data_IF_417055679118
#
_entry.id   IF_417055679118
#
_cell.length_a   1.000
_cell.length_b   1.000
_cell.length_c   1.000
_cell.angle_alpha   90.00
_cell.angle_beta   90.00
_cell.angle_gamma   90.00
#
_symmetry.space_group_name_H-M   'P 1'
#
loop_
_entity.id
_entity.type
_entity.pdbx_description
1 polymer ?
#
# COMPACT_ATOMS: atom_id res chain seq x y z
N UNK A 1 -7.37 -19.31 -17.61
CA UNK A 1 -8.43 -17.77 -17.96
C UNK A 1 -8.78 -17.31 -16.75
N UNK A 2 -8.61 -16.38 -16.22
CA UNK A 2 -9.29 -15.26 -15.09
C UNK A 2 -10.74 -14.87 -16.00
N UNK A 3 -11.69 -15.50 -14.82
CA UNK A 3 -13.36 -15.01 -15.57
C UNK A 3 -13.06 -13.22 -15.10
N UNK A 4 -13.55 -12.77 -16.19
CA UNK A 4 -13.47 -11.14 -16.45
C UNK A 4 -14.59 -10.44 -15.41
N UNK A 5 -13.75 -9.78 -14.36
CA UNK A 5 -15.04 -9.03 -13.36
C UNK A 5 -15.72 -7.92 -14.23
N UNK A 6 -17.08 -8.41 -14.14
CA UNK A 6 -18.14 -7.49 -15.30
C UNK A 6 -18.76 -6.69 -14.82
N UNK A 7 -18.80 -6.56 -13.10
CA UNK A 7 -19.52 -5.90 -12.49
C UNK A 7 -19.19 -4.67 -12.07
N UNK A 8 -18.15 -4.19 -12.03
CA UNK A 8 -17.53 -3.05 -11.75
C UNK A 8 -17.39 -1.93 -13.26
N UNK A 9 -18.23 -1.11 -12.83
CA UNK A 9 -18.39 0.16 -13.72
C UNK A 9 -17.31 0.73 -14.41
N UNK A 10 -17.07 1.37 -15.86
CA UNK A 10 -15.44 1.95 -16.58
C UNK A 10 -15.77 3.53 -15.61
N UNK A 11 -16.60 4.02 -14.98
CA UNK A 11 -16.18 5.05 -14.64
C UNK A 11 -16.06 4.61 -13.01
N UNK A 12 -16.07 3.51 -12.32
CA UNK A 12 -15.68 3.64 -11.05
C UNK A 12 -13.72 3.40 -11.27
N UNK A 13 -13.53 2.75 -12.21
CA UNK A 13 -11.95 2.08 -12.74
C UNK A 13 -11.65 3.64 -13.21
N UNK A 14 -11.82 4.27 -13.92
CA UNK A 14 -11.36 5.68 -14.89
C UNK A 14 -11.37 6.47 -13.23
N UNK A 15 -12.27 7.35 -12.35
CA UNK A 15 -12.17 7.27 -11.02
C UNK A 15 -11.09 6.87 -10.19
N UNK A 16 -11.09 6.06 -9.86
CA UNK A 16 -9.47 5.07 -9.23
C UNK A 16 -8.27 5.67 -10.02
N UNK A 17 -8.73 5.44 -10.56
CA UNK A 17 -6.92 5.96 -11.82
C UNK A 17 -6.42 7.22 -11.48
N UNK A 18 -7.62 8.18 -11.71
CA UNK A 18 -7.80 9.37 -11.65
C UNK A 18 -6.86 9.22 -9.95
N UNK A 19 -7.94 9.51 -8.79
CA UNK A 19 -7.58 9.37 -7.97
C UNK A 19 -5.97 8.78 -7.41
N UNK A 20 -5.55 7.86 -7.86
CA UNK A 20 -4.23 7.06 -8.07
C UNK A 20 -3.30 8.26 -8.46
N UNK A 21 -3.81 8.60 -9.81
CA UNK A 21 -2.30 9.88 -10.22
C UNK A 21 -2.54 10.97 -9.10
N UNK A 22 -3.64 12.05 -8.84
CA UNK A 22 -3.27 12.57 -7.61
C UNK A 22 -2.74 12.73 -6.59
N UNK A 23 -2.65 11.26 -6.13
CA UNK A 23 -2.70 10.45 -4.92
C UNK A 23 -0.73 10.99 -5.18
N UNK A 24 -0.55 10.30 -6.34
CA UNK A 24 0.98 9.95 -6.89
C UNK A 24 1.76 11.89 -6.71
N UNK A 25 1.14 12.42 -7.64
CA UNK A 25 1.51 13.72 -7.93
C UNK A 25 1.65 14.59 -6.37
N UNK A 26 0.53 14.37 -5.70
CA UNK A 26 0.25 15.18 -4.44
C UNK A 26 1.69 14.07 -3.52
N UNK A 27 2.01 13.40 -3.54
CA UNK A 27 3.24 12.63 -3.13
C UNK A 27 4.54 13.13 -3.28
N UNK A 28 4.51 12.99 -4.33
CA UNK A 28 5.63 13.59 -5.14
C UNK A 28 6.25 15.24 -4.48
N UNK A 29 5.23 15.83 -4.68
CA UNK A 29 5.36 17.27 -4.34
C UNK A 29 5.72 17.23 -2.55
N UNK A 30 4.57 16.78 -2.34
CA UNK A 30 4.93 16.37 -0.49
C UNK A 30 6.48 16.41 -0.41
N UNK A 31 7.19 15.57 -0.60
CA UNK A 31 8.52 14.66 -0.43
C UNK A 31 9.48 15.69 -1.56
N UNK A 32 8.99 16.09 -2.44
CA UNK A 32 10.16 17.18 -3.22
C UNK A 32 10.14 18.56 -1.91
N UNK A 33 9.26 18.86 -1.75
CA UNK A 33 8.70 20.62 -0.69
C UNK A 33 9.80 19.75 0.77
N UNK A 34 9.45 18.84 0.99
CA UNK A 34 10.28 18.49 2.46
C UNK A 34 12.14 18.56 1.86
N UNK A 35 12.44 18.57 0.92
CA UNK A 35 13.78 18.27 0.36
C UNK A 35 15.05 17.30 1.56
N UNK A 36 13.82 16.61 1.88
CA UNK A 36 15.08 15.42 2.36
C UNK A 36 14.89 14.00 1.60
N UNK A 37 16.13 13.70 1.13
CA UNK A 37 16.58 12.16 0.46
C UNK A 37 15.55 10.94 1.08
N UNK A 38 15.82 11.13 1.92
CA UNK A 38 15.23 9.69 2.65
C UNK A 38 13.64 9.83 2.61
N UNK A 39 13.25 10.81 2.44
CA UNK A 39 11.58 11.04 2.13
C UNK A 39 10.86 10.45 0.84
N UNK A 40 11.96 11.27 -0.34
CA UNK A 40 11.68 10.77 -1.83
C UNK A 40 12.29 9.05 -1.52
N UNK A 41 13.30 8.74 -1.42
CA UNK A 41 14.14 6.98 -1.47
C UNK A 41 12.67 6.37 -0.40
N UNK A 42 12.25 6.45 0.30
CA UNK A 42 11.01 5.91 1.14
C UNK A 42 9.91 5.98 0.37
N UNK A 43 9.15 7.08 -0.42
CA UNK A 43 8.27 7.03 -1.60
C UNK A 43 8.34 6.42 -2.83
N UNK A 44 9.80 6.73 -3.29
CA UNK A 44 9.91 5.79 -4.39
C UNK A 44 10.03 4.43 -4.29
N UNK A 45 10.40 3.71 -3.51
CA UNK A 45 10.97 2.48 -2.77
C UNK A 45 8.94 2.05 -2.03
N UNK A 46 7.98 2.62 -1.94
CA UNK A 46 6.94 2.57 -1.75
C UNK A 46 6.25 2.24 -2.73
N UNK A 47 6.53 3.04 -4.30
CA UNK A 47 5.46 3.01 -5.23
C UNK A 47 6.45 2.05 -6.14
N UNK A 48 7.48 2.16 -6.51
CA UNK A 48 7.79 1.42 -7.57
C UNK A 48 8.04 -0.32 -7.15
N UNK A 49 9.27 0.10 -6.18
CA UNK A 49 9.26 -1.33 -5.35
C UNK A 49 7.94 -1.80 -4.62
N UNK A 50 6.98 -1.60 -3.86
CA UNK A 50 5.73 -2.83 -3.35
C UNK A 50 4.80 -2.35 -4.79
N UNK A 51 4.61 -1.64 -5.98
CA UNK A 51 3.75 -2.09 -6.77
C UNK A 51 4.37 -3.48 -7.44
N UNK A 52 5.57 -3.37 -7.77
CA UNK A 52 6.75 -4.87 -8.65
C UNK A 52 6.06 -5.65 -7.51
N UNK A 53 6.85 -5.41 -6.16
CA UNK A 53 7.08 -6.69 -5.70
C UNK A 53 5.51 -7.04 -5.40
N UNK A 54 4.37 -6.54 -4.77
CA UNK A 54 3.26 -6.94 -5.14
C UNK A 54 2.63 -7.38 -6.13
N UNK A 55 3.02 -6.88 -7.47
CA UNK A 55 2.44 -7.41 -8.44
C UNK A 55 3.26 -9.03 -8.52
N UNK A 56 4.35 -9.01 -8.11
CA UNK A 56 4.89 -10.30 -8.55
C UNK A 56 4.18 -11.70 -7.36
N UNK A 57 3.63 -11.05 -6.18
CA UNK A 57 3.20 -11.83 -5.38
C UNK A 57 1.40 -11.94 -5.69
N UNK A 58 0.92 -10.96 -6.39
CA UNK A 58 -0.64 -11.30 -6.68
C UNK A 58 -0.34 -12.01 -8.01
N UNK A 59 0.22 -12.27 -8.75
CA UNK A 59 -0.13 -12.64 -9.98
C UNK A 59 0.05 -14.22 -9.64
N UNK A 60 0.83 -14.39 -8.96
CA UNK A 60 1.24 -16.24 -9.30
C UNK A 60 0.82 -16.81 -7.54
N UNK A 61 1.14 -16.55 -6.40
CA UNK A 61 1.29 -16.77 -4.92
C UNK A 61 0.03 -16.53 -4.03
N UNK A 62 0.28 -16.66 -2.65
CA UNK A 62 -0.10 -16.73 -1.89
C UNK A 62 -1.29 -15.62 -1.67
N UNK A 63 -1.31 -14.69 -2.03
CA UNK A 63 -2.17 -13.45 -2.28
C UNK A 63 -3.12 -13.41 -3.82
N UNK A 64 -3.15 -14.46 -4.34
CA UNK A 64 -3.14 -14.00 -6.01
C UNK A 64 -4.78 -13.07 -6.05
N UNK A 65 -4.40 -12.27 -6.66
CA UNK A 65 -5.29 -11.23 -6.81
C UNK A 65 -5.50 -11.06 -8.08
N UNK A 66 -6.94 -10.51 -8.71
CA UNK A 66 -7.62 -10.22 -9.67
C UNK A 66 -7.97 -8.89 -9.99
N UNK A 67 -7.34 -8.72 -11.02
CA UNK A 67 -7.58 -6.77 -10.99
C UNK A 67 -8.61 -6.32 -12.00
N UNK A 68 -9.73 -5.71 -12.21
CA UNK A 68 -10.95 -5.30 -13.31
C UNK A 68 -9.65 -5.28 -14.83
N UNK A 69 -10.15 -5.64 -15.36
CA UNK A 69 -9.22 -6.21 -17.23
C UNK A 69 -9.22 -4.26 -18.11
N UNK A 70 -9.72 -3.18 -16.90
CA UNK A 70 -10.33 -1.99 -17.42
C UNK A 70 -9.34 -0.27 -17.09
N UNK A 71 -8.51 -1.46 -16.40
CA UNK A 71 -7.11 -0.53 -15.65
C UNK A 71 -6.51 -0.54 -16.83
N UNK A 72 -5.43 0.69 -17.25
CA UNK A 72 -4.31 1.52 -18.53
C UNK A 72 -3.37 0.29 -17.72
N UNK A 73 -2.93 -0.69 -18.35
CA UNK A 73 -1.80 -1.58 -18.13
C UNK A 73 -0.74 -0.70 -18.35
N UNK A 74 0.29 -0.96 -17.42
CA UNK A 74 1.58 -0.75 -17.35
C UNK A 74 2.48 -1.08 -18.22
N UNK A 75 2.18 -2.40 -17.36
CA UNK A 75 3.45 -3.68 -18.01
C UNK A 75 2.29 -5.29 -18.24
N UNK A 76 3.12 -5.81 -18.60
CA UNK A 76 2.71 -7.23 -19.05
C UNK A 76 3.75 -8.18 -19.18
N UNK A 77 3.38 -9.33 -18.48
CA UNK A 77 5.00 -10.49 -18.17
C UNK A 77 4.14 -11.37 -17.53
N UNK A 78 4.70 -12.99 -18.24
CA UNK A 78 3.70 -13.69 -18.12
C UNK A 78 2.74 -13.84 -18.21
N UNK A 79 1.89 -12.87 -19.25
CA UNK A 79 0.56 -12.83 -19.70
C UNK A 79 -0.48 -12.81 -18.88
N UNK A 80 0.39 -12.03 -17.41
CA UNK A 80 -0.14 -11.30 -16.38
C UNK A 80 0.14 -9.44 -16.53
N UNK A 81 -1.30 -8.58 -16.54
CA UNK A 81 -0.99 -7.41 -16.98
C UNK A 81 -1.36 -6.85 -15.46
N UNK A 82 0.29 -5.54 -15.52
CA UNK A 82 -0.17 -4.76 -14.00
C UNK A 82 -0.91 -3.86 -14.85
N UNK A 83 -1.57 -3.37 -13.90
CA UNK A 83 -2.27 -1.85 -14.37
C UNK A 83 -1.62 -0.48 -13.48
N UNK A 84 -1.17 0.33 -14.08
CA UNK A 84 -0.41 1.41 -14.09
C UNK A 84 -1.53 1.98 -12.49
N UNK A 85 -2.17 1.69 -12.18
CA UNK A 85 -2.83 2.46 -10.96
C UNK A 85 -2.45 1.91 -9.78
N UNK A 86 -2.03 0.18 -9.63
CA UNK A 86 -1.28 -0.68 -8.55
C UNK A 86 0.00 0.24 -8.06
N UNK A 87 0.66 0.51 -9.27
CA UNK A 87 2.28 1.04 -8.94
C UNK A 87 2.08 2.60 -8.32
N UNK A 88 0.97 3.21 -8.67
CA UNK A 88 1.02 5.18 -8.22
C UNK A 88 0.05 5.17 -6.37
N UNK A 89 -0.33 4.15 -6.16
CA UNK A 89 -1.22 4.21 -5.39
C UNK A 89 -0.72 3.72 -4.33
N UNK A 90 0.34 2.91 -4.43
CA UNK A 90 1.17 1.91 -3.33
C UNK A 90 1.84 2.76 -2.02
N UNK A 91 2.66 4.37 -2.45
CA UNK A 91 3.32 4.84 -2.22
C UNK A 91 2.49 5.99 -1.67
N UNK A 92 1.13 6.11 -1.46
CA UNK A 92 0.41 6.71 -0.94
C UNK A 92 0.00 6.23 0.71
N UNK A 93 -0.44 5.08 0.12
CA UNK A 93 -1.13 3.77 1.14
C UNK A 93 0.29 3.55 2.35
N UNK A 94 1.16 3.38 1.90
CA UNK A 94 2.85 2.71 2.89
C UNK A 94 3.76 4.05 2.83
N UNK A 95 4.05 4.56 1.76
CA UNK A 95 5.11 5.59 1.53
C UNK A 95 4.94 7.01 2.59
N UNK A 96 3.76 7.64 1.82
CA UNK A 96 3.46 8.53 2.85
C UNK A 96 2.98 8.70 4.61
N UNK A 97 2.53 7.81 5.08
CA UNK A 97 2.03 7.58 6.27
C UNK A 97 3.69 7.32 7.21
N UNK A 98 4.25 6.31 6.36
CA UNK A 98 6.03 5.82 6.98
C UNK A 98 6.66 7.62 6.97
N UNK A 99 6.48 8.75 5.71
CA UNK A 99 7.16 9.44 5.62
C UNK A 99 6.96 10.45 6.97
N UNK A 100 5.58 10.56 7.09
CA UNK A 100 4.55 11.45 8.01
C UNK A 100 5.23 11.00 9.43
N UNK A 101 5.06 9.38 9.62
CA UNK A 101 5.61 9.25 10.80
C UNK A 101 7.08 9.51 11.19
N UNK A 102 7.57 9.23 10.27
CA UNK A 102 9.33 9.74 10.28
C UNK A 102 9.52 11.31 10.59
N UNK A 103 8.44 11.88 10.16
CA UNK A 103 8.68 13.34 10.22
C UNK A 103 7.91 14.12 11.41
N UNK A 104 6.90 13.66 12.05
CA UNK A 104 6.68 13.72 12.99
C UNK A 104 6.57 13.08 14.65
N UNK A 105 8.05 11.63 14.48
CA UNK A 105 8.15 10.96 15.25
C UNK A 105 8.74 11.68 16.67
N UNK A 106 9.80 12.45 16.11
CA UNK A 106 9.77 13.13 17.60
C UNK A 106 8.55 14.09 18.38
N UNK A 107 7.98 14.57 17.80
CA UNK A 107 6.53 15.01 18.19
C UNK A 107 5.55 14.30 18.36
N UNK A 108 5.31 13.16 17.84
CA UNK A 108 4.56 12.13 18.74
C UNK A 108 5.18 10.85 19.78
N UNK A 109 6.29 11.34 19.80
CA UNK A 109 7.17 10.42 21.06
C UNK A 109 7.59 11.50 22.42
N UNK A 110 7.45 12.65 21.86
CA UNK A 110 7.70 13.68 23.16
C UNK A 110 5.95 13.75 24.05
N UNK A 111 4.96 13.16 23.26
CA UNK A 111 3.57 13.29 23.84
C UNK A 111 3.03 12.05 24.04
N UNK A 112 3.45 10.83 23.62
CA UNK A 112 3.05 9.39 23.90
C UNK A 112 3.97 8.28 24.47
N UNK A 113 5.44 9.76 24.16
CA UNK A 113 6.46 8.08 24.63
C UNK A 113 6.59 6.94 23.31
N UNK A 114 7.39 5.91 22.90
CA UNK A 114 7.21 4.81 22.45
C UNK A 114 6.06 4.19 22.10
N UNK A 115 5.35 4.43 22.86
CA UNK A 115 3.70 3.86 22.42
C UNK A 115 3.16 4.55 21.39
N UNK A 116 2.94 5.96 20.86
CA UNK A 116 3.15 7.10 19.98
C UNK A 116 2.74 6.03 18.82
N UNK A 117 4.16 6.14 18.37
CA UNK A 117 5.04 5.26 17.55
C UNK A 117 3.90 3.58 16.60
N UNK A 118 4.04 2.92 17.87
CA UNK A 118 3.09 1.83 17.73
C UNK A 118 1.76 1.85 17.73
N UNK A 119 1.03 2.71 18.47
CA UNK A 119 -0.32 2.77 18.05
C UNK A 119 -0.73 3.99 16.60
N UNK A 120 0.87 4.46 16.52
CA UNK A 120 0.64 4.98 14.63
C UNK A 120 0.53 3.89 13.86
N UNK A 121 1.57 2.59 13.88
CA UNK A 121 1.63 1.34 13.05
C UNK A 121 0.31 0.48 13.14
N UNK A 122 0.09 0.60 14.22
CA UNK A 122 -1.43 -0.45 14.71
C UNK A 122 -2.30 -0.23 13.74
N UNK A 123 -2.67 1.76 14.02
CA UNK A 123 -3.46 2.24 13.41
C UNK A 123 -3.69 2.11 11.83
N UNK A 124 -2.62 2.15 11.37
CA UNK A 124 -2.29 2.05 9.85
C UNK A 124 -2.70 0.51 9.61
N UNK A 125 -1.88 -0.72 10.37
CA UNK A 125 -1.95 -1.92 9.87
C UNK A 125 -3.39 -2.17 10.22
N UNK A 126 -4.28 -1.98 11.20
CA UNK A 126 -5.64 -2.21 11.93
C UNK A 126 -6.85 -1.58 11.18
N UNK A 127 -6.38 -0.37 10.40
CA UNK A 127 -7.72 0.54 9.63
C UNK A 127 -7.35 1.31 8.61
N UNK A 128 -5.97 1.63 8.63
CA UNK A 128 -5.55 1.98 7.20
C UNK A 128 -5.57 0.93 6.03
N UNK A 129 -4.89 -0.17 6.07
CA UNK A 129 -4.57 -0.80 4.91
C UNK A 129 -6.28 -2.00 4.74
N UNK A 130 -7.00 -2.28 5.77
CA UNK A 130 -8.33 -3.09 5.81
C UNK A 130 -9.15 -1.74 5.08
N UNK A 131 -9.06 -0.71 5.75
CA UNK A 131 -10.28 0.08 4.74
C UNK A 131 -9.83 0.20 3.81
N UNK A 132 -8.75 0.31 3.00
CA UNK A 132 -8.11 0.27 1.46
C UNK A 132 -8.54 -0.86 0.59
N UNK A 133 -8.23 -2.14 1.25
CA UNK A 133 -8.58 -3.60 1.07
C UNK A 133 -10.04 -3.84 0.76
N UNK A 134 -10.75 -3.87 1.73
CA UNK A 134 -12.26 -3.57 1.62
C UNK A 134 -13.29 -2.66 0.92
N UNK A 135 -12.38 -1.25 0.64
CA UNK A 135 -13.01 -0.22 -0.03
C UNK A 135 -12.90 -1.29 -1.86
N UNK A 136 -11.53 -1.64 -2.11
CA UNK A 136 -10.91 -2.12 -3.22
C UNK A 136 -12.12 -3.45 -3.73
N UNK A 137 -12.19 -4.42 -2.57
CA UNK A 137 -12.64 -5.63 -3.07
C UNK A 137 -14.16 -6.08 -2.98
N UNK A 138 -15.00 -5.11 -1.72
CA UNK A 138 -15.83 -5.13 -1.50
C UNK A 138 -17.16 -3.77 -1.71
N UNK A 139 -16.73 -2.90 -2.21
CA UNK A 139 -17.31 -1.73 -2.37
C UNK A 139 -17.05 -1.40 -4.14
N UNK A 140 -16.24 -0.89 -4.28
CA UNK A 140 -15.90 -0.99 -5.86
C UNK A 140 -15.36 -1.76 -7.08
N UNK A 141 -15.30 -3.25 -5.96
CA UNK A 141 -15.32 -4.57 -6.94
C UNK A 141 -13.98 -4.42 -8.03
N UNK A 142 -13.06 -3.59 -7.69
CA UNK A 142 -11.52 -3.84 -8.66
C UNK A 142 -10.95 -4.40 -8.17
N UNK A 143 -10.96 -5.14 -7.11
CA UNK A 143 -10.02 -5.89 -6.85
C UNK A 143 -10.93 -7.87 -6.11
N UNK A 144 -10.49 -8.92 -6.35
CA UNK A 144 -10.62 -9.94 -6.51
C UNK A 144 -9.53 -10.70 -5.61
N UNK A 145 -9.17 -11.29 -4.84
CA UNK A 145 -8.51 -12.42 -3.95
C UNK A 145 -8.95 -13.54 -4.32
N UNK A 146 -8.68 -14.59 -4.55
CA UNK A 146 -8.63 -15.86 -5.00
C UNK A 146 -8.87 -17.31 -3.42
N UNK A 147 -9.10 -16.49 -2.79
CA UNK A 147 -9.00 -17.38 -1.32
C UNK A 147 -10.61 -18.13 -1.29
N UNK A 148 -10.40 -18.69 -0.31
CA UNK A 148 -11.80 -19.22 0.26
C UNK A 148 -12.47 -18.26 1.26
N UNK A 149 -13.89 -17.58 0.78
CA UNK A 149 -14.66 -16.70 1.65
C UNK A 149 -14.44 -16.92 3.02
N UNK A 150 -14.34 -18.22 3.88
CA UNK A 150 -13.47 -18.08 5.23
C UNK A 150 -12.49 -17.47 5.75
N UNK A 151 -11.69 -17.36 4.73
CA UNK A 151 -10.60 -16.62 4.92
C UNK A 151 -10.58 -15.17 4.58
N UNK A 152 -11.67 -14.86 4.46
CA UNK A 152 -11.83 -13.32 3.77
C UNK A 152 -12.64 -12.07 4.75
N UNK A 153 -11.74 -11.15 5.57
CA UNK A 153 -12.59 -10.15 5.81
C UNK A 153 -13.35 -9.40 4.87
N UNK A 154 -14.35 -9.01 4.22
CA UNK A 154 -15.07 -7.96 3.71
C UNK A 154 -13.89 -8.32 2.20
N UNK A 155 -13.65 -9.15 1.57
CA UNK A 155 -13.06 -9.35 0.70
C UNK A 155 -11.67 -9.74 0.62
N UNK A 156 -11.04 -9.25 1.51
CA UNK A 156 -9.51 -8.87 1.99
C UNK A 156 -9.27 -10.06 2.81
N UNK A 157 -8.05 -10.69 2.38
CA UNK A 157 -7.22 -11.74 3.16
C UNK A 157 -7.61 -11.33 5.19
N UNK A 158 -7.34 -12.03 5.48
CA UNK A 158 -7.46 -11.55 7.09
C UNK A 158 -6.29 -11.30 8.07
N UNK A 159 -5.05 -12.30 7.17
CA UNK A 159 -3.61 -12.21 7.15
C UNK A 159 -3.15 -10.97 7.19
N UNK A 160 -3.88 -9.91 6.22
CA UNK A 160 -3.12 -8.33 5.86
C UNK A 160 -3.41 -7.45 6.97
N UNK A 161 -4.40 -7.93 7.92
CA UNK A 161 -3.92 -7.29 9.65
C UNK A 161 -2.58 -7.77 10.38
N UNK A 162 -2.56 -8.72 10.29
CA UNK A 162 -1.12 -9.21 11.34
C UNK A 162 0.09 -9.30 10.12
N UNK A 163 0.06 -9.00 8.88
CA UNK A 163 1.15 -8.18 7.98
C UNK A 163 1.26 -6.88 8.82
N UNK A 164 0.56 -5.90 8.57
CA UNK A 164 0.84 -4.42 8.87
C UNK A 164 1.09 -4.83 11.08
N UNK A 165 0.52 -5.50 11.38
CA UNK A 165 0.86 -5.55 12.55
C UNK A 165 2.38 -6.41 13.00
N UNK A 166 3.09 -7.38 12.18
CA UNK A 166 4.16 -7.96 12.13
C UNK A 166 5.20 -7.25 11.78
N UNK A 167 5.14 -6.27 10.93
CA UNK A 167 6.16 -5.34 10.66
C UNK A 167 6.38 -3.93 11.62
N UNK A 168 5.76 -4.47 12.96
CA UNK A 168 6.05 -3.54 13.97
C UNK A 168 7.42 -3.62 15.15
N UNK A 169 7.82 -4.81 14.34
CA UNK A 169 9.10 -5.52 15.28
C UNK A 169 10.14 -4.50 15.00
N UNK A 170 10.30 -3.60 15.80
CA UNK A 170 11.56 -2.92 16.52
C UNK A 170 12.28 -2.16 14.95
N UNK A 171 11.37 -0.75 14.04
CA UNK A 171 11.59 -0.57 13.13
C UNK A 171 12.70 0.62 13.01
N UNK A 172 13.07 0.92 14.18
CA UNK A 172 13.67 1.78 14.44
C UNK A 172 15.10 1.79 15.60
N UNK A 173 15.61 1.09 16.08
CA UNK A 173 16.78 0.63 16.45
C UNK A 173 17.73 0.74 15.22
N UNK A 174 18.68 1.56 15.18
CA UNK A 174 19.55 1.49 14.53
C UNK A 174 20.71 0.53 14.52
N UNK A 175 21.25 0.22 13.97
CA UNK A 175 22.21 -1.19 13.87
C UNK A 175 23.38 -0.40 14.84
N UNK A 176 23.89 -0.83 15.92
CA UNK A 176 24.68 -0.57 16.95
C UNK A 176 25.83 -0.11 16.44
N UNK A 177 26.61 -0.25 15.17
CA UNK A 177 27.56 -0.03 14.03
C UNK A 177 27.24 1.40 13.65
N UNK A 178 26.23 2.56 13.72
CA UNK A 178 26.25 3.89 13.84
C UNK A 178 26.23 4.78 14.86
N UNK A 179 26.49 4.12 16.34
CA UNK A 179 26.60 4.83 17.53
C UNK A 179 27.63 5.41 17.69
N UNK A 180 28.64 5.08 16.89
CA UNK A 180 30.07 5.40 17.39
C UNK A 180 30.70 6.29 16.12
N UNK A 181 30.43 7.28 16.22
CA UNK A 181 31.49 8.42 15.20
C UNK A 181 30.84 9.71 15.97
#
# INVERSE_FOLDING_TARGET
MAVPMDYTSSTVVRSYEIVSLLLLVLGILYVWQSRNPVYTGIYLASSIGGGVMEWIFDSKWYFRLTIDYKFVPAWEMAGEVAPVAMVLFYAFFFGIPLVILIDHKATLERSLGKLGTHLFVIALGTFGTPAFECLNTSVTHIYKYHQREDYLFYGMPYSNFWFGALMVRDPLRPPAAFASR
#
